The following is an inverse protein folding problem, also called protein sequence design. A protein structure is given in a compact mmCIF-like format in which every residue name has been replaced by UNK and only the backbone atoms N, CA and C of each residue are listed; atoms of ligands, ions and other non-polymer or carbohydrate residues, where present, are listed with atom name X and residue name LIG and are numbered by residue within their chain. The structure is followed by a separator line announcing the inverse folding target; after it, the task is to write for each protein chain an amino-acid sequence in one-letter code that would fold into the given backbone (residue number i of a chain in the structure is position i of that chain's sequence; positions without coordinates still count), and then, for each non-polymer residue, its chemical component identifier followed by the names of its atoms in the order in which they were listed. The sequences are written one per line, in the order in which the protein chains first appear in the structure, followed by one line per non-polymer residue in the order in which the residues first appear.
data_IF_332039607650
#
_entry.id   IF_332039607650
#
_cell.length_a   1.000
_cell.length_b   1.000
_cell.length_c   1.000
_cell.angle_alpha   90.00
_cell.angle_beta   90.00
_cell.angle_gamma   90.00
#
_symmetry.space_group_name_H-M   'P 1'
#
loop_
_entity.id
_entity.type
_entity.pdbx_description
1 polymer ?
#
# COMPACT_ATOMS: atom_id res chain seq x y z
N UNK A 1 26.30 32.47 22.81
CA UNK A 1 26.62 33.21 21.10
C UNK A 1 25.61 32.37 20.08
N UNK A 2 24.51 32.90 19.58
CA UNK A 2 23.99 34.09 18.96
C UNK A 2 23.32 33.52 17.67
N UNK A 3 22.35 33.98 17.45
CA UNK A 3 21.30 33.51 16.25
C UNK A 3 21.99 34.01 15.37
N UNK A 4 21.66 33.77 14.19
CA UNK A 4 21.38 34.22 12.59
C UNK A 4 22.03 33.82 11.17
N UNK A 5 21.32 32.79 10.47
CA UNK A 5 21.17 33.21 9.06
C UNK A 5 19.98 32.34 8.60
N UNK A 6 19.12 33.32 8.45
CA UNK A 6 17.94 32.83 7.16
C UNK A 6 18.38 33.69 6.05
N UNK A 7 17.63 33.06 4.72
CA UNK A 7 16.97 33.90 3.50
C UNK A 7 18.22 33.93 2.60
N UNK A 8 18.60 33.13 1.58
CA UNK A 8 18.44 33.47 0.57
C UNK A 8 17.54 32.09 -0.14
N UNK A 9 16.13 32.30 -0.63
CA UNK A 9 15.64 31.78 -1.81
C UNK A 9 14.27 31.77 -2.10
N UNK A 10 13.20 32.86 -2.11
CA UNK A 10 11.98 32.82 -2.55
C UNK A 10 12.26 33.38 -3.98
N UNK A 11 10.77 32.55 -4.99
CA UNK A 11 10.50 33.14 -6.18
C UNK A 11 10.97 32.14 -7.30
N UNK A 12 9.92 31.31 -7.35
CA UNK A 12 9.44 31.22 -8.38
C UNK A 12 8.33 29.98 -8.59
N UNK A 13 7.10 30.21 -8.21
CA UNK A 13 6.29 29.28 -7.72
C UNK A 13 6.25 28.18 -9.13
N UNK A 14 5.96 27.15 -8.65
CA UNK A 14 5.09 26.17 -8.86
C UNK A 14 4.23 24.71 -7.86
N UNK A 15 3.15 25.01 -7.42
CA UNK A 15 3.06 24.00 -6.68
C UNK A 15 2.24 22.55 -7.05
N UNK A 16 4.04 21.73 -7.28
CA UNK A 16 3.46 20.18 -7.36
C UNK A 16 4.61 19.45 -7.08
N UNK A 17 5.47 20.02 -6.18
CA UNK A 17 6.88 19.01 -5.56
C UNK A 17 6.51 19.42 -3.76
N UNK A 18 5.90 19.57 -3.30
CA UNK A 18 5.42 19.04 -2.06
C UNK A 18 4.96 17.82 -1.42
N UNK A 19 4.85 16.87 -2.39
CA UNK A 19 4.08 15.61 -1.82
C UNK A 19 5.35 14.47 -1.26
N UNK A 20 6.50 14.68 -2.27
CA UNK A 20 7.79 13.44 -2.09
C UNK A 20 8.61 13.56 -1.01
N UNK A 21 8.50 15.25 -0.08
CA UNK A 21 9.55 15.26 1.08
C UNK A 21 8.61 14.94 2.64
N UNK A 22 7.18 14.74 2.13
CA UNK A 22 6.66 14.06 3.63
C UNK A 22 6.63 12.64 3.93
N UNK A 23 7.30 11.84 3.40
CA UNK A 23 6.84 10.50 3.33
C UNK A 23 8.61 9.50 3.79
N UNK A 24 9.75 10.46 3.93
CA UNK A 24 10.61 10.08 4.34
C UNK A 24 11.18 10.57 5.90
N UNK A 25 10.12 11.35 6.39
CA UNK A 25 10.93 11.74 7.65
C UNK A 25 9.40 11.21 8.99
N UNK A 26 9.02 10.35 8.89
CA UNK A 26 8.15 9.38 9.45
C UNK A 26 8.88 7.94 10.24
N UNK A 27 9.91 7.74 9.85
CA UNK A 27 10.20 6.56 10.08
C UNK A 27 11.52 6.84 10.96
N UNK A 28 12.34 7.65 11.28
CA UNK A 28 13.11 7.78 11.95
C UNK A 28 12.97 9.48 13.54
N UNK A 29 12.14 8.82 14.33
CA UNK A 29 11.95 9.36 15.59
C UNK A 29 11.03 8.79 16.42
N UNK A 30 11.02 7.45 16.69
CA UNK A 30 10.46 6.65 18.56
C UNK A 30 11.81 6.26 18.84
N UNK A 31 13.25 6.18 19.12
CA UNK A 31 13.67 5.41 19.95
C UNK A 31 13.60 6.35 21.16
N UNK A 32 13.08 5.41 22.43
CA UNK A 32 13.36 6.39 23.48
C UNK A 32 11.91 5.95 24.93
N UNK A 33 12.24 4.67 25.59
CA UNK A 33 12.03 4.58 26.39
C UNK A 33 10.42 4.27 26.84
N UNK A 34 11.07 3.15 27.99
CA UNK A 34 9.99 2.47 29.05
C UNK A 34 9.01 1.52 28.19
N UNK A 35 9.65 -0.05 27.87
CA UNK A 35 9.06 -1.10 28.30
C UNK A 35 9.66 -2.11 29.21
N UNK A 36 9.34 -1.88 30.39
CA UNK A 36 9.73 -2.78 31.46
C UNK A 36 8.58 -4.09 31.46
N UNK A 37 9.53 -5.25 31.58
CA UNK A 37 9.08 -6.65 32.00
C UNK A 37 8.12 -8.07 30.89
N UNK A 38 8.80 -8.34 30.12
CA UNK A 38 8.68 -10.08 30.22
C UNK A 38 8.01 -11.01 28.85
N UNK A 39 9.36 -11.14 27.91
CA UNK A 39 8.96 -11.58 27.18
C UNK A 39 10.49 -12.77 27.21
N UNK A 40 9.62 -13.89 28.02
CA UNK A 40 10.56 -15.26 28.06
C UNK A 40 9.42 -16.48 28.22
N UNK A 41 9.31 -16.76 27.02
CA UNK A 41 9.11 -18.43 26.77
C UNK A 41 8.84 -19.03 25.59
N UNK A 42 9.25 -19.70 24.49
CA UNK A 42 9.52 -20.82 24.13
C UNK A 42 8.28 -21.78 23.74
N UNK A 43 8.43 -22.25 22.33
CA UNK A 43 7.90 -22.92 21.84
C UNK A 43 7.87 -24.32 22.35
N UNK A 44 7.02 -25.05 23.17
CA UNK A 44 6.67 -26.66 23.61
C UNK A 44 5.50 -27.24 23.27
N UNK A 45 5.45 -27.82 22.27
CA UNK A 45 4.53 -29.46 22.02
C UNK A 45 4.74 -29.99 23.12
N UNK A 46 3.45 -30.74 22.93
CA UNK A 46 3.20 -32.03 23.56
C UNK A 46 3.12 -32.00 25.60
N UNK A 47 2.30 -32.41 26.68
CA UNK A 47 1.86 -33.29 26.84
C UNK A 47 0.70 -33.08 28.20
N UNK A 48 -0.52 -33.92 27.62
CA UNK A 48 -1.41 -33.78 28.61
C UNK A 48 -1.87 -33.80 30.35
N UNK A 49 -2.09 -32.50 31.24
CA UNK A 49 -2.18 -32.82 32.32
C UNK A 49 -4.09 -32.20 32.53
N UNK A 50 -4.54 -32.28 33.39
CA UNK A 50 -6.10 -31.85 33.44
C UNK A 50 -6.22 -30.16 33.07
N UNK A 51 -7.22 -29.81 32.50
CA UNK A 51 -7.43 -28.54 32.97
C UNK A 51 -8.92 -28.58 34.09
N UNK A 52 -8.32 -28.31 35.39
CA UNK A 52 -9.55 -28.14 36.10
C UNK A 52 -10.13 -26.88 35.61
N UNK A 53 -11.82 -27.24 34.82
CA UNK A 53 -12.77 -26.48 35.09
C UNK A 53 -12.77 -25.75 36.18
N UNK A 54 -11.97 -24.96 36.40
CA UNK A 54 -12.27 -23.56 37.08
C UNK A 54 -13.36 -22.75 36.75
N UNK A 55 -14.62 -22.74 37.73
CA UNK A 55 -15.85 -22.29 37.22
C UNK A 55 -15.35 -20.56 37.25
N UNK A 56 -15.37 -19.89 36.14
CA UNK A 56 -15.44 -18.62 35.97
C UNK A 56 -17.30 -18.48 36.63
N UNK A 57 -17.77 -18.62 37.30
CA UNK A 57 -19.07 -18.47 37.81
C UNK A 57 -18.65 -17.43 39.08
N UNK A 58 -18.62 -16.31 39.05
CA UNK A 58 -18.93 -15.58 39.70
C UNK A 58 -18.70 -14.49 39.20
N UNK A 59 -19.50 -13.39 38.09
CA UNK A 59 -20.17 -12.49 38.81
C UNK A 59 -21.21 -11.74 38.51
N UNK A 60 -22.46 -11.49 39.22
CA UNK A 60 -23.58 -11.54 38.81
C UNK A 60 -24.26 -10.09 37.98
N UNK A 61 -23.99 -10.81 36.25
CA UNK A 61 -24.67 -10.17 35.12
C UNK A 61 -26.22 -10.94 35.18
N UNK A 62 -26.93 -9.76 35.28
CA UNK A 62 -28.20 -9.47 35.37
C UNK A 62 -28.44 -10.38 33.56
N UNK A 63 -29.39 -11.32 33.40
CA UNK A 63 -29.10 -12.23 32.33
C UNK A 63 -30.10 -10.98 31.44
N UNK A 64 -29.38 -10.38 29.91
CA UNK A 64 -29.93 -10.15 28.90
C UNK A 64 -31.64 -10.22 28.65
N UNK A 65 -32.42 -9.35 28.85
CA UNK A 65 -33.60 -9.91 28.98
C UNK A 65 -34.78 -9.09 27.51
N UNK A 66 -35.40 -10.36 26.73
CA UNK A 66 -35.74 -10.05 25.81
C UNK A 66 -37.35 -9.35 26.23
N UNK A 67 -37.93 -8.39 25.32
CA UNK A 67 -39.88 -8.17 25.50
C UNK A 67 -39.99 -9.17 24.45
N UNK A 68 -41.23 -9.80 25.00
CA UNK A 68 -41.94 -10.39 23.79
C UNK A 68 -43.13 -9.76 24.33
N UNK A 69 -44.25 -9.57 23.09
CA UNK A 69 -45.79 -9.00 22.61
C UNK A 69 -46.43 -9.89 23.15
N UNK A 70 -46.66 -11.64 23.39
CA UNK A 70 -47.27 -12.31 23.94
C UNK A 70 -47.52 -12.18 25.61
N UNK A 71 -46.56 -11.47 26.53
CA UNK A 71 -46.34 -12.04 27.87
C UNK A 71 -45.47 -10.83 28.25
N UNK A 72 -45.21 -10.19 27.63
CA UNK A 72 -43.95 -8.70 28.40
C UNK A 72 -45.29 -7.69 28.32
N UNK A 73 -43.89 -6.34 29.11
CA UNK A 73 -44.68 -5.66 29.44
C UNK A 73 -44.56 -5.17 31.16
N UNK A 74 -44.88 -4.27 31.44
CA UNK A 74 -44.90 -3.61 33.08
C UNK A 74 -45.96 -4.38 33.55
N UNK A 75 -45.52 -4.58 35.05
CA UNK A 75 -46.25 -4.88 36.17
C UNK A 75 -46.58 -4.28 37.22
N UNK A 76 -47.68 -3.63 36.53
CA UNK A 76 -48.62 -2.70 38.18
C UNK A 76 -49.13 -3.28 38.98
N UNK A 77 -49.58 -4.64 39.06
CA UNK A 77 -50.00 -4.52 40.10
C UNK A 77 -49.03 -5.68 41.05
N UNK A 78 -47.57 -5.60 40.93
CA UNK A 78 -46.50 -6.56 41.76
C UNK A 78 -46.47 -5.68 42.78
N UNK A 79 -46.50 -6.83 43.56
CA UNK A 79 -46.22 -6.30 45.23
C UNK A 79 -44.51 -5.93 45.30
N UNK A 80 -44.20 -5.76 44.37
CA UNK A 80 -42.19 -5.70 44.77
C UNK A 80 -42.21 -4.78 43.63
N UNK A 81 -41.78 -3.40 44.33
CA UNK A 81 -40.72 -2.16 43.48
C UNK A 81 -39.52 -2.77 43.92
N UNK A 82 -38.37 -2.20 42.64
CA UNK A 82 -37.07 -2.19 42.48
C UNK A 82 -36.82 -1.26 44.05
N UNK A 83 -35.40 -0.80 44.10
CA UNK A 83 -35.04 0.12 45.13
C UNK A 83 -35.19 1.12 44.58
N UNK A 84 -35.65 2.25 43.13
CA UNK A 84 -35.96 2.78 42.70
C UNK A 84 -37.22 3.37 42.51
N UNK A 85 -38.17 2.45 42.97
CA UNK A 85 -39.70 2.69 43.12
C UNK A 85 -40.34 2.34 42.13
N UNK A 86 -39.48 2.09 41.11
CA UNK A 86 -40.29 1.74 39.68
C UNK A 86 -40.79 0.29 39.81
N UNK A 87 -42.01 -0.34 38.82
CA UNK A 87 -42.31 -1.76 38.34
C UNK A 87 -41.68 -2.25 37.72
N UNK A 88 -41.40 -3.43 37.93
CA UNK A 88 -40.57 -4.65 36.77
C UNK A 88 -41.59 -5.28 35.88
N UNK A 89 -40.21 -5.50 34.88
CA UNK A 89 -40.90 -5.75 33.25
C UNK A 89 -40.98 -7.18 33.31
N UNK A 90 -42.18 -7.77 32.69
CA UNK A 90 -41.89 -9.19 32.05
C UNK A 90 -41.47 -9.45 31.22
N UNK A 91 -39.72 -9.96 31.39
CA UNK A 91 -38.73 -10.78 30.44
C UNK A 91 -38.58 -12.07 30.03
N UNK A 92 -38.32 -12.27 28.65
CA UNK A 92 -37.52 -13.48 28.84
C UNK A 92 -35.93 -13.55 29.24
N UNK A 93 -35.24 -14.68 29.65
CA UNK A 93 -33.83 -14.13 29.35
C UNK A 93 -33.42 -15.32 27.99
N UNK A 94 -32.27 -13.78 27.41
CA UNK A 94 -31.73 -14.21 25.92
C UNK A 94 -30.58 -14.68 26.07
N UNK A 95 -29.77 -15.63 27.51
CA UNK A 95 -28.43 -15.65 27.18
C UNK A 95 -28.43 -17.16 28.36
N UNK A 96 -27.14 -17.87 28.50
CA UNK A 96 -26.65 -18.63 28.95
C UNK A 96 -27.64 -19.48 29.82
N UNK A 97 -27.46 -20.39 30.86
CA UNK A 97 -28.26 -21.37 31.08
C UNK A 97 -29.66 -21.06 31.11
N UNK A 98 -30.11 -19.84 31.57
CA UNK A 98 -31.24 -19.24 31.54
C UNK A 98 -32.39 -19.25 30.30
N UNK A 99 -32.08 -19.30 29.04
CA UNK A 99 -32.60 -18.76 28.10
C UNK A 99 -33.85 -19.59 27.94
N UNK A 100 -34.33 -18.82 27.68
CA UNK A 100 -36.14 -18.96 27.51
C UNK A 100 -37.22 -19.13 28.80
N UNK A 101 -36.31 -19.02 29.87
CA UNK A 101 -36.86 -18.46 31.35
C UNK A 101 -37.52 -17.27 31.68
N UNK A 102 -38.92 -17.30 32.02
CA UNK A 102 -39.48 -15.80 32.30
C UNK A 102 -38.83 -15.45 33.62
N UNK A 103 -38.64 -14.47 33.45
CA UNK A 103 -38.16 -13.45 34.74
C UNK A 103 -38.88 -12.15 34.73
N UNK A 104 -39.13 -11.44 36.42
CA UNK A 104 -39.76 -9.62 36.30
C UNK A 104 -37.88 -9.22 36.57
N UNK A 105 -37.37 -8.31 35.79
CA UNK A 105 -36.74 -7.53 35.72
C UNK A 105 -36.75 -6.35 35.25
N UNK A 106 -35.89 -5.38 35.69
CA UNK A 106 -35.72 -4.41 35.32
C UNK A 106 -34.94 -3.77 33.85
N UNK A 107 -35.77 -3.64 32.76
CA UNK A 107 -35.30 -3.26 31.91
C UNK A 107 -34.80 -1.46 31.48
N UNK A 108 -33.62 -1.38 32.10
CA UNK A 108 -33.62 0.00 31.80
C UNK A 108 -32.25 -0.55 30.30
N UNK A 109 -32.98 1.31 29.58
CA UNK A 109 -31.74 1.15 28.15
C UNK A 109 -30.13 1.36 28.62
N UNK A 110 -30.12 1.78 29.47
CA UNK A 110 -28.92 2.75 30.76
C UNK A 110 -27.92 1.09 31.32
N UNK A 111 -27.46 -0.11 30.18
CA UNK A 111 -26.66 -0.94 31.45
C UNK A 111 -26.12 -0.86 32.83
N UNK A 112 -25.24 0.14 32.90
CA UNK A 112 -24.81 1.25 33.74
C UNK A 112 -25.93 1.50 35.06
N UNK A 113 -26.85 1.28 35.10
CA UNK A 113 -27.85 1.69 35.89
C UNK A 113 -29.04 0.64 36.11
N UNK A 114 -29.00 -0.49 35.71
CA UNK A 114 -29.13 -1.60 35.74
C UNK A 114 -30.32 -2.21 37.53
N UNK A 115 -31.17 -2.09 37.65
CA UNK A 115 -31.13 -2.71 39.29
C UNK A 115 -31.26 -4.36 39.35
N UNK A 116 -30.40 -4.66 40.06
CA UNK A 116 -29.79 -5.92 40.30
C UNK A 116 -31.52 -6.94 40.75
N UNK A 117 -32.44 -6.47 40.28
CA UNK A 117 -33.78 -7.24 41.18
C UNK A 117 -34.20 -7.92 39.72
N UNK A 118 -34.25 -9.13 40.07
CA UNK A 118 -34.64 -10.10 39.04
C UNK A 118 -35.60 -11.28 40.14
N UNK A 119 -36.62 -11.43 39.69
CA UNK A 119 -37.45 -12.87 40.24
C UNK A 119 -38.33 -13.56 39.02
N UNK A 120 -37.51 -14.83 38.90
CA UNK A 120 -37.93 -15.65 38.19
C UNK A 120 -39.59 -16.52 38.38
N UNK A 121 -40.05 -16.38 37.40
CA UNK A 121 -41.68 -17.03 37.30
C UNK A 121 -41.36 -18.24 36.77
N UNK A 122 -40.48 -18.90 36.26
CA UNK A 122 -40.30 -20.50 36.46
C UNK A 122 -39.59 -20.86 36.66
N UNK A 123 -39.55 -22.50 36.92
CA UNK A 123 -38.31 -23.33 37.79
C UNK A 123 -37.41 -22.75 36.66
N UNK A 124 -35.78 -23.18 37.52
CA UNK A 124 -34.94 -23.51 36.66
C UNK A 124 -35.00 -24.75 36.25
N UNK A 125 -34.48 -24.63 34.56
CA UNK A 125 -34.02 -26.31 33.79
C UNK A 125 -33.44 -26.78 34.71
N UNK A 126 -33.62 -28.49 33.82
CA UNK A 126 -33.12 -29.42 34.34
C UNK A 126 -31.62 -28.99 34.45
N UNK A 127 -31.00 -29.72 35.17
CA UNK A 127 -29.24 -29.79 34.95
C UNK A 127 -28.61 -30.30 33.50
N UNK A 128 -29.25 -31.30 33.40
CA UNK A 128 -28.85 -31.42 31.91
C UNK A 128 -29.27 -30.92 30.63
N UNK A 129 -30.48 -29.88 30.86
CA UNK A 129 -31.39 -29.13 29.82
C UNK A 129 -29.85 -27.90 29.81
N UNK A 130 -29.44 -27.37 31.20
CA UNK A 130 -28.87 -26.55 31.43
C UNK A 130 -27.53 -26.41 30.23
N UNK A 131 -26.87 -27.76 30.41
CA UNK A 131 -25.36 -28.02 29.69
C UNK A 131 -25.76 -27.59 28.49
N UNK A 132 -26.94 -28.42 27.37
CA UNK A 132 -27.22 -28.53 26.64
C UNK A 132 -27.31 -27.34 26.11
N UNK A 133 -27.94 -26.12 26.33
CA UNK A 133 -28.27 -24.76 26.45
C UNK A 133 -26.91 -24.13 26.17
N UNK A 134 -25.86 -24.29 27.65
CA UNK A 134 -24.73 -23.38 27.19
C UNK A 134 -23.97 -23.78 26.30
N UNK A 135 -23.91 -25.30 25.62
CA UNK A 135 -23.36 -26.01 24.19
C UNK A 135 -23.71 -25.14 23.34
N UNK A 136 -25.25 -25.01 23.21
CA UNK A 136 -25.77 -23.82 21.77
C UNK A 136 -25.02 -22.97 22.15
N UNK A 137 -25.44 -22.12 23.01
CA UNK A 137 -24.63 -20.88 22.98
C UNK A 137 -23.00 -20.77 22.99
N UNK A 138 -21.99 -21.83 22.91
CA UNK A 138 -20.82 -21.67 22.75
C UNK A 138 -20.90 -22.07 21.23
N UNK A 139 -21.85 -22.78 20.40
CA UNK A 139 -21.63 -23.24 19.19
C UNK A 139 -21.93 -22.10 18.55
N UNK A 140 -22.95 -21.31 18.69
CA UNK A 140 -23.75 -19.78 18.63
C UNK A 140 -22.37 -19.16 18.53
N UNK A 141 -21.69 -18.87 19.33
CA UNK A 141 -20.62 -17.74 19.82
C UNK A 141 -18.89 -18.39 19.10
N UNK A 142 -18.71 -19.39 18.75
CA UNK A 142 -17.91 -20.07 17.60
C UNK A 142 -18.29 -19.58 16.40
N UNK A 143 -19.56 -19.04 16.02
CA UNK A 143 -19.85 -19.06 14.47
C UNK A 143 -20.26 -17.92 14.10
N UNK A 144 -20.16 -17.30 14.72
CA UNK A 144 -20.53 -15.17 15.32
C UNK A 144 -18.99 -14.86 14.92
N UNK A 145 -18.43 -15.46 15.55
CA UNK A 145 -16.61 -15.32 15.80
C UNK A 145 -16.32 -15.42 14.38
N UNK A 146 -16.57 -16.83 13.55
CA UNK A 146 -15.92 -17.71 12.69
C UNK A 146 -16.03 -16.13 11.79
N UNK A 147 -17.88 -16.51 11.61
CA UNK A 147 -18.39 -15.03 10.60
C UNK A 147 -17.55 -13.61 10.40
N UNK A 148 -17.37 -13.10 11.63
CA UNK A 148 -16.93 -12.02 11.80
C UNK A 148 -15.32 -12.39 11.22
N UNK A 149 -14.63 -13.18 11.77
CA UNK A 149 -13.29 -13.25 10.91
C UNK A 149 -13.32 -13.81 9.37
N UNK A 150 -14.44 -14.62 9.25
CA UNK A 150 -14.11 -14.28 7.40
C UNK A 150 -14.90 -12.98 6.50
N UNK A 151 -15.31 -12.72 7.47
CA UNK A 151 -15.85 -10.87 6.90
C UNK A 151 -14.33 -10.26 6.73
N UNK A 152 -13.85 -10.28 7.80
CA UNK A 152 -12.59 -9.21 7.98
C UNK A 152 -11.10 -10.22 6.84
N UNK A 153 -11.41 -11.14 6.68
CA UNK A 153 -10.44 -11.56 5.72
C UNK A 153 -10.92 -11.44 4.40
N UNK A 154 -12.46 -11.46 4.12
CA UNK A 154 -12.80 -11.20 2.63
C UNK A 154 -12.06 -9.62 2.49
N UNK A 155 -12.52 -8.55 3.72
CA UNK A 155 -12.05 -7.15 3.18
C UNK A 155 -10.69 -7.00 3.18
N UNK A 156 -10.00 -7.74 3.64
CA UNK A 156 -8.59 -7.68 3.90
C UNK A 156 -8.07 -8.11 2.09
N UNK A 157 -8.65 -9.48 1.72
CA UNK A 157 -8.30 -9.41 0.33
C UNK A 157 -8.98 -8.49 -0.62
N UNK A 158 -9.94 -8.12 -0.35
CA UNK A 158 -10.28 -7.02 -1.31
C UNK A 158 -9.53 -5.41 -1.65
N UNK A 159 -8.97 -5.56 -0.22
CA UNK A 159 -8.18 -4.56 -0.20
C UNK A 159 -6.79 -4.77 -0.68
N UNK A 160 -6.07 -5.49 -0.82
CA UNK A 160 -4.71 -6.20 -1.63
C UNK A 160 -5.37 -6.29 -2.71
N UNK A 161 -6.58 -6.65 -3.08
CA UNK A 161 -6.49 -6.90 -4.74
C UNK A 161 -6.87 -5.54 -5.80
N UNK A 162 -7.41 -4.56 -4.39
CA UNK A 162 -7.71 -2.75 -4.90
C UNK A 162 -6.15 -2.55 -5.15
N UNK A 163 -5.33 -2.69 -4.39
CA UNK A 163 -3.85 -2.11 -4.20
C UNK A 163 -3.43 -2.72 -5.60
N UNK A 164 -3.27 -4.00 -5.61
CA UNK A 164 -2.48 -4.80 -6.50
C UNK A 164 -2.86 -3.89 -8.31
N UNK A 165 -4.50 -4.05 -8.16
CA UNK A 165 -4.98 -2.99 -8.99
C UNK A 165 -4.42 -1.46 -9.71
N UNK A 166 -4.18 -0.80 -8.88
CA UNK A 166 -3.77 0.62 -8.71
C UNK A 166 -2.52 0.76 -8.59
N UNK A 167 -1.95 -0.51 -8.94
CA UNK A 167 -0.16 -0.68 -9.41
C UNK A 167 -0.14 -0.52 -10.78
N UNK A 168 -1.22 -2.24 -11.18
CA UNK A 168 -1.55 -2.40 -12.34
C UNK A 168 -1.43 -1.48 -13.25
N UNK A 169 -2.23 -0.33 -13.00
CA UNK A 169 -2.65 0.85 -13.62
C UNK A 169 -1.58 1.82 -14.15
N UNK A 170 -0.70 2.15 -12.87
CA UNK A 170 0.39 2.52 -12.75
C UNK A 170 1.27 2.22 -13.45
N UNK A 171 1.77 1.07 -13.11
CA UNK A 171 2.68 0.65 -14.30
C UNK A 171 2.25 0.82 -15.91
N UNK A 172 1.01 0.51 -16.47
CA UNK A 172 0.86 0.45 -17.54
C UNK A 172 0.97 1.76 -18.12
N UNK A 173 0.60 2.77 -17.75
CA UNK A 173 0.94 4.65 -18.12
C UNK A 173 2.59 4.53 -17.82
N UNK A 174 2.88 4.00 -17.09
CA UNK A 174 4.61 4.43 -17.37
C UNK A 174 5.52 3.37 -18.45
N UNK A 175 4.80 2.23 -19.03
CA UNK A 175 5.23 1.77 -20.18
C UNK A 175 4.40 2.23 -21.40
N UNK A 176 3.51 2.61 -21.45
CA UNK A 176 3.48 3.72 -22.00
C UNK A 176 4.03 5.53 -22.22
N UNK A 177 4.04 5.95 -21.23
CA UNK A 177 5.11 7.00 -21.05
C UNK A 177 6.27 6.51 -21.93
N UNK A 178 7.07 5.23 -21.22
CA UNK A 178 8.46 4.95 -22.29
C UNK A 178 8.54 4.60 -23.70
N UNK A 179 7.44 3.91 -24.23
CA UNK A 179 6.71 4.03 -25.36
C UNK A 179 7.07 5.19 -26.19
N UNK A 180 6.57 6.30 -25.96
CA UNK A 180 6.20 7.39 -26.39
C UNK A 180 7.62 8.24 -26.34
N UNK A 181 8.12 8.01 -25.55
CA UNK A 181 9.83 8.43 -25.36
C UNK A 181 10.60 7.59 -25.97
N UNK A 182 10.76 6.62 -26.38
CA UNK A 182 11.16 5.78 -26.80
C UNK A 182 11.30 6.11 -28.91
N UNK A 183 9.71 6.45 -29.19
CA UNK A 183 8.99 6.64 -30.33
C UNK A 183 9.94 7.97 -30.53
N UNK A 184 10.07 9.01 -29.66
CA UNK A 184 10.78 10.44 -29.72
C UNK A 184 12.24 10.28 -29.85
N UNK A 185 12.45 9.50 -28.99
CA UNK A 185 14.58 9.51 -29.83
C UNK A 185 14.41 8.32 -30.85
N UNK A 186 14.05 7.93 -31.23
CA UNK A 186 13.63 6.92 -32.73
C UNK A 186 13.39 7.87 -33.55
N UNK A 187 12.85 8.88 -33.80
CA UNK A 187 12.85 10.49 -34.48
C UNK A 187 13.95 10.88 -34.39
N UNK A 188 14.49 11.43 -32.95
CA UNK A 188 15.39 12.29 -33.18
C UNK A 188 16.80 11.64 -33.86
N UNK A 189 17.18 10.39 -33.43
CA UNK A 189 17.80 9.63 -34.24
C UNK A 189 18.27 9.46 -35.43
N UNK A 190 16.90 9.20 -36.24
CA UNK A 190 16.63 9.50 -37.69
C UNK A 190 17.05 10.95 -38.02
N UNK A 191 16.41 11.65 -37.89
CA UNK A 191 17.12 12.92 -37.79
C UNK A 191 18.83 13.36 -37.77
N UNK A 192 19.29 13.25 -36.74
CA UNK A 192 20.52 13.44 -36.72
C UNK A 192 21.58 12.56 -37.51
N UNK A 193 21.16 11.08 -38.22
CA UNK A 193 21.24 10.55 -38.85
C UNK A 193 21.13 11.08 -40.85
N UNK A 194 20.35 11.77 -40.89
CA UNK A 194 20.71 12.55 -41.83
C UNK A 194 21.03 13.47 -42.21
N UNK A 195 21.41 14.48 -40.98
CA UNK A 195 21.68 15.73 -41.16
C UNK A 195 23.69 15.26 -40.78
N UNK A 196 23.80 13.66 -40.31
CA UNK A 196 25.01 13.49 -40.11
C UNK A 196 25.66 12.53 -41.96
N UNK A 197 24.57 11.97 -42.66
CA UNK A 197 24.91 11.86 -43.88
C UNK A 197 25.38 13.10 -44.89
N UNK A 198 24.26 14.22 -44.73
CA UNK A 198 24.70 15.16 -45.23
C UNK A 198 25.87 16.01 -44.85
N UNK A 199 26.34 16.07 -43.80
CA UNK A 199 27.97 16.57 -43.57
C UNK A 199 29.14 15.41 -43.88
N UNK A 200 28.42 14.37 -43.68
CA UNK A 200 29.68 13.18 -44.75
C UNK A 200 29.70 13.68 -46.32
N UNK A 201 28.74 13.71 -47.10
CA UNK A 201 28.69 14.18 -48.41
C UNK A 201 28.78 15.18 -48.63
N UNK A 202 29.04 16.12 -47.82
CA UNK A 202 29.43 17.55 -48.27
C UNK A 202 30.92 17.68 -47.65
N UNK A 203 32.15 16.89 -46.77
CA UNK A 203 33.29 16.54 -46.39
C UNK A 203 33.73 16.00 -47.78
N UNK A 204 32.98 14.79 -47.78
CA UNK A 204 33.36 13.90 -49.12
C UNK A 204 33.39 14.71 -50.76
N UNK A 205 32.56 15.78 -50.70
CA UNK A 205 32.88 16.75 -52.28
C UNK A 205 34.25 17.47 -51.65
N UNK A 206 34.41 18.13 -50.85
CA UNK A 206 35.55 19.17 -50.32
C UNK A 206 36.62 18.39 -50.50
N UNK A 207 36.45 17.08 -49.93
CA UNK A 207 37.74 16.45 -50.26
C UNK A 207 38.13 16.16 -51.68
N UNK A 208 37.20 15.71 -52.32
CA UNK A 208 37.04 15.38 -53.83
C UNK A 208 37.90 16.42 -54.65
N UNK A 209 37.15 17.80 -54.21
CA UNK A 209 37.77 18.91 -54.86
C UNK A 209 39.14 19.71 -54.39
N UNK A 210 39.59 18.98 -53.44
CA UNK A 210 40.83 20.21 -52.97
C UNK A 210 41.62 18.85 -53.27
N UNK A 211 41.37 17.28 -53.78
CA UNK A 211 42.18 16.63 -54.45
C UNK A 211 42.36 16.91 -55.70
N UNK A 212 41.32 17.23 -56.55
CA UNK A 212 41.33 17.36 -58.32
C UNK A 212 42.37 18.70 -58.08
N UNK A 213 42.34 19.85 -57.33
CA UNK A 213 43.17 20.50 -57.19
C UNK A 213 44.55 20.31 -57.21
N UNK A 214 44.62 19.41 -56.22
CA UNK A 214 46.19 19.00 -56.00
C UNK A 214 46.66 18.32 -57.23
N UNK A 215 46.08 17.27 -57.53
CA UNK A 215 46.32 15.99 -58.78
C UNK A 215 46.40 17.19 -60.44
N UNK A 216 45.91 18.29 -60.58
CA UNK A 216 45.87 19.40 -61.62
C UNK A 216 47.36 20.28 -61.48
N UNK A 217 47.46 20.57 -60.35
CA UNK A 217 49.06 21.05 -59.75
C UNK A 217 50.24 19.88 -60.19
N UNK A 218 50.06 19.12 -59.82
CA UNK A 218 50.85 17.81 -59.85
C UNK A 218 50.99 17.35 -61.61
N UNK A 219 49.75 17.61 -62.31
CA UNK A 219 50.16 17.46 -63.79
C UNK A 219 50.78 18.84 -64.48
N UNK A 220 50.45 20.08 -64.00
CA UNK A 220 51.46 21.02 -64.35
C UNK A 220 52.55 21.38 -64.39
N UNK A 221 53.38 20.76 -62.82
CA UNK A 221 54.20 20.39 -62.39
C UNK A 221 54.91 19.37 -63.21
N UNK A 222 54.89 18.58 -63.55
CA UNK A 222 54.90 16.95 -64.69
C UNK A 222 55.56 17.65 -65.97
N UNK A 223 54.47 18.61 -66.47
CA UNK A 223 54.47 19.50 -68.18
C UNK A 223 55.74 19.92 -68.19
N UNK A 224 55.66 21.03 -66.53
CA UNK A 224 57.22 22.03 -66.57
C UNK A 224 58.56 21.84 -66.11
N UNK A 225 58.38 19.92 -65.59
CA UNK A 225 59.76 19.26 -65.73
C UNK A 225 60.10 18.89 -66.71
N UNK A 226 59.21 18.24 -67.71
CA UNK A 226 59.35 17.62 -69.14
C UNK A 226 59.31 18.48 -69.89
N UNK A 227 59.23 20.17 -69.92
CA UNK A 227 59.72 20.71 -70.88
C UNK A 227 61.09 20.86 -70.70
N UNK A 228 61.36 21.80 -69.30
CA UNK A 228 62.57 21.55 -68.97
C UNK A 228 63.76 20.74 -69.88
N UNK A 229 63.17 19.64 -69.45
CA UNK A 229 63.99 18.00 -69.58
C UNK A 229 64.19 18.06 -70.92
N UNK A 230 63.49 18.60 -71.78
CA UNK A 230 63.66 18.79 -73.43
C UNK A 230 64.32 19.91 -73.87
N UNK A 231 64.18 21.44 -73.37
CA UNK A 231 65.47 22.32 -73.39
C UNK A 231 66.66 22.25 -72.85
N UNK A 232 67.01 21.33 -72.30
CA UNK A 232 68.58 20.78 -71.83
C UNK A 232 68.63 19.62 -73.25
N UNK A 233 68.35 18.82 -73.33
CA UNK A 233 68.63 17.85 -74.50
C UNK A 233 69.15 18.64 -75.70
N UNK A 234 67.74 19.71 -76.04
CA UNK A 234 68.14 20.22 -77.18
C UNK A 234 69.32 21.16 -77.28
N UNK A 235 69.79 21.83 -75.64
CA UNK A 235 70.97 22.85 -75.76
C UNK A 235 72.19 21.81 -75.92
N UNK A 236 72.18 20.19 -75.06
CA UNK A 236 73.13 19.51 -74.93
C UNK A 236 73.44 18.56 -76.23
N UNK A 237 72.56 18.68 -77.68
CA UNK A 237 72.19 18.48 -78.65
C UNK A 237 72.96 19.49 -79.80
N UNK A 238 72.91 20.78 -79.42
CA UNK A 238 73.40 22.03 -80.16
C UNK A 238 74.74 22.21 -80.02
N UNK A 239 75.50 21.73 -78.30
CA UNK A 239 76.28 22.20 -78.03
C UNK A 239 77.57 20.63 -78.68
N UNK A 240 76.96 19.49 -78.57
CA UNK A 240 77.85 18.22 -78.87
C UNK A 240 77.89 18.24 -80.68
N UNK A 241 76.71 19.13 -81.50
CA UNK A 241 77.61 19.95 -82.52
C UNK A 241 78.22 20.96 -83.13
N UNK A 242 78.28 21.83 -82.15
CA UNK A 242 79.09 22.85 -82.26
C UNK A 242 80.83 22.15 -82.02
N UNK A 243 81.05 20.94 -81.90
CA UNK A 243 82.37 20.58 -81.50
C UNK A 243 82.85 19.63 -82.40
#
# INVERSE_FOLDING_TARGET
MGLFQLAIFSSLGSPSLCKLGQAALVVEHRRGEDFGHGFERVCQSADGVGVSFEEASSASQLPDGMEDSSWGGVVNESLGLCRHGLHPYRLYAWDGKHTGRRYLGFNLEDKSKRCDYVQWIDEPWPTRAQEVILTLWDLVAQYMEMANRHMVDKMAEQALKNEAKDLNDALEVEKEGWEREKQELVREKEQLNVRWRFSQSCCSALQAIVKNELDDKKMVWIVVICLIGALVAILFGVVLKLK
#
